data_IF_936465903892
#
_entry.id   IF_936465903892
#
_cell.length_a   1.000
_cell.length_b   1.000
_cell.length_c   1.000
_cell.angle_alpha   90.00
_cell.angle_beta   90.00
_cell.angle_gamma   90.00
#
_symmetry.space_group_name_H-M   'P 1'
#
loop_
_entity.id
_entity.type
_entity.pdbx_description
1 polymer ?
#
# COMPACT_ATOMS: atom_id res chain seq x y z
N UNK A 1 2.21 -10.99 -32.85
CA UNK A 1 1.10 -9.98 -32.41
C UNK A 1 1.29 -9.80 -31.01
N UNK A 2 2.30 -8.87 -30.27
CA UNK A 2 1.61 -8.58 -29.14
C UNK A 2 0.54 -7.78 -28.94
N UNK A 3 -0.12 -8.88 -28.10
CA UNK A 3 -1.58 -8.99 -27.65
C UNK A 3 -1.48 -7.53 -26.89
N UNK A 4 -2.51 -6.73 -27.01
CA UNK A 4 -2.51 -5.64 -25.71
C UNK A 4 -3.42 -6.43 -25.09
N UNK A 5 -3.56 -6.36 -23.91
CA UNK A 5 -4.68 -6.88 -22.98
C UNK A 5 -5.24 -5.66 -21.78
N UNK A 6 -6.68 -5.58 -21.93
CA UNK A 6 -7.12 -4.01 -21.39
C UNK A 6 -8.60 -4.33 -20.07
N UNK A 7 -8.59 -4.30 -18.86
CA UNK A 7 -9.32 -4.03 -18.00
C UNK A 7 -9.66 -2.82 -17.98
N UNK A 8 -11.23 -2.21 -17.36
CA UNK A 8 -11.77 -1.18 -17.04
C UNK A 8 -11.67 -1.07 -15.86
N UNK A 9 -12.01 0.11 -14.76
CA UNK A 9 -12.37 0.82 -13.58
C UNK A 9 -13.78 1.26 -13.55
N UNK A 10 -14.69 1.09 -13.07
CA UNK A 10 -16.09 1.64 -12.95
C UNK A 10 -16.31 2.94 -13.22
N UNK A 11 -15.63 3.55 -13.79
CA UNK A 11 -15.92 5.41 -13.34
C UNK A 11 -16.78 5.48 -14.48
N UNK A 12 -18.32 6.14 -13.85
CA UNK A 12 -19.63 6.54 -14.40
C UNK A 12 -19.81 8.12 -14.43
N UNK A 13 -18.38 9.06 -13.84
CA UNK A 13 -18.57 10.65 -14.19
C UNK A 13 -17.29 10.80 -14.72
N UNK A 14 -16.94 11.70 -15.13
CA UNK A 14 -16.35 12.04 -16.02
C UNK A 14 -14.98 13.00 -14.63
N UNK A 15 -14.28 12.22 -14.25
CA UNK A 15 -13.71 12.90 -13.09
C UNK A 15 -11.84 12.25 -12.83
N UNK A 16 -11.68 10.24 -12.63
CA UNK A 16 -10.29 9.74 -12.61
C UNK A 16 -10.58 8.24 -12.34
N UNK A 17 -10.00 7.75 -12.91
CA UNK A 17 -9.36 6.57 -11.94
C UNK A 17 -7.90 5.96 -12.65
N UNK A 18 -7.51 6.37 -11.44
CA UNK A 18 -6.46 6.09 -10.83
C UNK A 18 -5.55 4.57 -10.42
N UNK A 19 -5.04 3.90 -10.37
CA UNK A 19 -4.61 2.76 -10.39
C UNK A 19 -2.73 3.32 -9.96
N UNK A 20 -2.45 3.32 -8.70
CA UNK A 20 -1.83 3.80 -8.09
C UNK A 20 -0.19 3.01 -7.51
N UNK A 21 -0.75 1.93 -7.20
CA UNK A 21 -0.11 0.51 -6.50
C UNK A 21 0.14 -0.50 -7.60
N UNK A 22 1.18 -1.24 -7.98
CA UNK A 22 1.19 -2.49 -8.69
C UNK A 22 2.32 -3.26 -7.85
N UNK A 23 2.08 -4.90 -7.56
CA UNK A 23 3.05 -5.88 -7.66
C UNK A 23 2.79 -7.05 -7.73
N UNK A 24 3.63 -7.87 -8.34
CA UNK A 24 3.44 -9.19 -8.92
C UNK A 24 4.01 -10.43 -8.29
N UNK A 25 2.87 -11.23 -7.33
CA UNK A 25 3.20 -12.50 -6.43
C UNK A 25 2.52 -13.14 -7.09
N UNK A 26 3.23 -14.80 -6.28
CA UNK A 26 2.23 -16.25 -6.33
C UNK A 26 1.17 -15.22 -5.41
N UNK A 27 0.01 -14.82 -5.33
CA UNK A 27 -0.94 -14.28 -4.28
C UNK A 27 -1.93 -15.43 -4.70
N UNK A 28 -2.12 -16.27 -5.01
CA UNK A 28 -2.69 -17.62 -4.82
C UNK A 28 -2.13 -18.70 -4.33
N UNK A 29 -0.95 -18.70 -3.97
CA UNK A 29 -0.23 -20.11 -4.00
C UNK A 29 -0.11 -20.97 -5.03
N UNK A 30 -0.90 -20.72 -6.09
CA UNK A 30 -0.80 -21.42 -7.34
C UNK A 30 -0.05 -21.70 -7.94
N UNK A 31 1.92 -21.63 -7.84
CA UNK A 31 2.75 -21.47 -8.82
C UNK A 31 2.88 -20.59 -9.41
N UNK A 32 1.93 -19.51 -9.69
CA UNK A 32 1.56 -18.85 -11.16
C UNK A 32 1.44 -17.25 -10.18
N UNK A 33 2.29 -15.99 -11.05
CA UNK A 33 1.89 -14.81 -10.75
C UNK A 33 0.77 -14.51 -10.81
N UNK A 34 0.28 -13.76 -9.67
CA UNK A 34 -1.15 -12.64 -10.19
C UNK A 34 -0.32 -11.18 -10.03
N UNK A 35 -1.30 -10.29 -10.92
CA UNK A 35 -0.82 -9.16 -10.65
C UNK A 35 -1.93 -8.38 -9.69
N UNK A 36 -1.25 -7.51 -8.86
CA UNK A 36 -2.15 -7.02 -7.26
C UNK A 36 -1.92 -5.24 -7.61
N UNK A 37 -3.23 -4.70 -8.23
CA UNK A 37 -2.83 -3.21 -8.10
C UNK A 37 -4.27 -2.64 -7.05
N UNK A 38 -3.83 -1.32 -6.85
CA UNK A 38 -4.24 -0.52 -5.55
C UNK A 38 -4.37 0.45 -6.24
N UNK A 39 -5.59 1.32 -5.82
CA UNK A 39 -6.11 2.63 -6.88
C UNK A 39 -7.45 3.17 -6.63
N UNK A 40 -7.61 4.45 -7.16
CA UNK A 40 -8.85 5.06 -6.65
C UNK A 40 -9.48 5.22 -8.09
N UNK A 41 -10.63 5.18 -7.61
CA UNK A 41 -11.71 5.36 -8.69
C UNK A 41 -13.09 6.75 -7.91
N UNK A 42 -13.58 7.58 -9.13
CA UNK A 42 -14.44 8.51 -8.83
C UNK A 42 -15.79 8.04 -9.39
N UNK A 43 -16.74 7.81 -8.31
CA UNK A 43 -18.06 7.81 -9.20
C UNK A 43 -19.13 7.99 -8.62
N UNK A 44 -19.52 9.54 -8.61
CA UNK A 44 -19.71 10.06 -7.47
C UNK A 44 -19.58 10.32 -6.05
N UNK A 45 -19.15 9.28 -5.63
CA UNK A 45 -17.53 9.34 -4.10
C UNK A 45 -16.45 8.33 -4.47
N UNK A 46 -15.43 8.59 -4.01
CA UNK A 46 -13.86 8.20 -3.96
C UNK A 46 -14.40 6.90 -2.71
N UNK A 47 -13.85 5.82 -4.08
CA UNK A 47 -13.52 4.28 -3.38
C UNK A 47 -11.82 3.91 -3.67
N UNK A 48 -11.74 3.40 -3.03
CA UNK A 48 -9.93 2.73 -2.77
C UNK A 48 -10.69 1.32 -3.60
N UNK A 49 -9.69 1.09 -4.60
CA UNK A 49 -9.81 -0.06 -4.68
C UNK A 49 -8.75 -0.85 -4.95
N UNK A 50 -8.20 -2.41 -4.85
CA UNK A 50 -7.60 -3.58 -4.98
C UNK A 50 -8.33 -4.29 -6.11
N UNK A 51 -7.64 -4.71 -6.85
CA UNK A 51 -7.67 -5.85 -7.47
C UNK A 51 -6.78 -6.73 -7.91
N UNK A 52 -7.09 -7.97 -7.78
CA UNK A 52 -6.14 -9.25 -8.17
C UNK A 52 -6.47 -9.69 -9.46
N UNK A 53 -5.58 -9.92 -10.21
CA UNK A 53 -5.55 -10.72 -11.44
C UNK A 53 -4.99 -11.78 -11.87
N UNK A 54 -4.82 -13.05 -12.81
CA UNK A 54 -3.82 -13.96 -13.33
C UNK A 54 -4.22 -13.20 -14.60
N UNK A 55 -3.09 -14.17 -15.37
CA UNK A 55 -2.61 -14.38 -16.75
C UNK A 55 -3.74 -15.59 -17.53
N UNK A 56 -4.85 -15.40 -17.87
CA UNK A 56 -5.23 -16.46 -18.80
C UNK A 56 -5.27 -16.63 -20.34
N UNK A 57 -4.42 -17.33 -21.13
CA UNK A 57 -4.17 -17.22 -22.56
C UNK A 57 -3.91 -15.69 -22.93
N UNK A 58 -4.64 -15.10 -23.42
CA UNK A 58 -4.40 -14.13 -24.05
C UNK A 58 -5.40 -13.13 -23.19
N UNK A 59 -5.80 -12.97 -22.32
CA UNK A 59 -6.79 -12.48 -21.11
C UNK A 59 -6.25 -11.86 -19.95
N UNK A 60 -6.47 -11.14 -19.34
CA UNK A 60 -6.45 -11.29 -17.76
C UNK A 60 -7.78 -11.02 -17.28
N UNK A 61 -7.89 -12.14 -16.10
CA UNK A 61 -9.14 -12.35 -15.48
C UNK A 61 -8.73 -11.68 -14.17
N UNK A 62 -9.56 -11.32 -13.84
CA UNK A 62 -10.01 -10.37 -12.63
C UNK A 62 -10.73 -11.44 -11.84
N UNK A 63 -9.52 -11.70 -10.78
CA UNK A 63 -10.21 -12.80 -9.46
C UNK A 63 -10.62 -12.03 -8.13
N UNK A 64 -10.40 -11.32 -7.87
CA UNK A 64 -11.00 -10.28 -6.72
C UNK A 64 -10.72 -8.92 -7.01
N UNK A 65 -12.21 -8.01 -6.50
CA UNK A 65 -12.12 -6.96 -6.43
C UNK A 65 -13.06 -6.75 -5.36
N UNK A 66 -12.53 -5.79 -4.57
CA UNK A 66 -12.46 -5.14 -3.63
C UNK A 66 -12.50 -3.68 -3.42
N UNK A 67 -13.74 -3.42 -2.73
CA UNK A 67 -13.94 -2.00 -2.95
C UNK A 67 -13.79 -1.19 -1.10
N UNK A 68 -13.05 -0.22 -0.81
CA UNK A 68 -13.01 0.30 -0.01
C UNK A 68 -13.37 1.89 0.18
N UNK A 69 -14.44 1.93 0.88
CA UNK A 69 -15.20 3.50 1.04
C UNK A 69 -14.25 4.14 2.08
N UNK A 70 -13.86 5.34 1.06
CA UNK A 70 -12.98 6.29 2.17
C UNK A 70 -13.69 7.18 2.97
N UNK A 71 -13.59 6.97 4.12
CA UNK A 71 -14.38 7.79 5.28
C UNK A 71 -13.98 9.55 5.07
N UNK A 72 -13.40 9.72 4.16
CA UNK A 72 -13.60 11.79 3.46
C UNK A 72 -13.05 11.71 2.05
N UNK A 73 -13.45 12.85 1.66
CA UNK A 73 -12.89 13.10 0.35
C UNK A 73 -11.39 13.10 0.04
N UNK A 74 -10.79 12.36 -0.83
CA UNK A 74 -9.20 12.95 -1.21
C UNK A 74 -8.56 11.56 -0.66
N UNK A 75 -8.65 10.61 -0.10
CA UNK A 75 -7.81 9.47 0.21
C UNK A 75 -7.63 8.95 -1.45
N UNK A 76 -6.05 8.38 -0.98
CA UNK A 76 -5.81 6.87 -2.53
C UNK A 76 -5.05 6.22 -1.58
N UNK A 77 -5.32 5.34 -1.80
CA UNK A 77 -4.10 4.36 -1.70
C UNK A 77 -3.37 3.91 -2.81
N UNK A 78 -2.02 3.73 -2.14
CA UNK A 78 -0.65 4.22 -2.98
C UNK A 78 0.13 3.20 -3.28
N UNK A 79 0.59 2.29 -2.18
CA UNK A 79 1.22 1.15 -1.98
C UNK A 79 0.60 -0.26 -1.88
N UNK A 80 1.33 -1.03 -2.86
CA UNK A 80 0.75 -2.78 -2.68
C UNK A 80 2.15 -3.42 -2.27
N UNK A 81 2.23 -4.30 -1.29
CA UNK A 81 3.10 -5.73 -1.60
C UNK A 81 2.53 -6.92 -1.01
N UNK A 82 2.49 -7.90 -1.61
CA UNK A 82 2.36 -9.06 -1.33
C UNK A 82 3.60 -10.07 -0.51
N UNK A 83 3.38 -11.13 0.01
CA UNK A 83 4.66 -11.39 1.16
C UNK A 83 3.85 -12.74 1.85
N UNK A 84 4.67 -13.59 2.12
CA UNK A 84 4.25 -14.54 3.55
C UNK A 84 4.80 -13.80 4.79
N UNK A 85 3.91 -13.84 6.02
CA UNK A 85 4.09 -13.00 6.69
C UNK A 85 3.77 -13.96 7.72
N UNK A 86 3.39 -15.43 8.09
CA UNK A 86 3.19 -15.86 8.82
C UNK A 86 4.02 -17.63 8.77
N UNK A 87 4.87 -17.65 7.34
CA UNK A 87 5.82 -18.51 6.88
C UNK A 87 5.31 -19.58 6.81
N UNK A 88 3.85 -19.76 6.75
CA UNK A 88 3.55 -21.04 5.81
C UNK A 88 3.96 -21.38 4.47
N UNK A 89 4.87 -20.51 3.77
CA UNK A 89 4.98 -20.87 2.35
C UNK A 89 4.28 -20.17 1.32
N UNK A 90 3.07 -19.15 1.80
CA UNK A 90 2.28 -18.87 0.63
C UNK A 90 2.60 -17.36 0.46
N UNK A 91 2.53 -16.64 -0.43
CA UNK A 91 1.92 -15.22 -0.63
C UNK A 91 1.10 -14.81 -0.71
N UNK A 92 0.30 -14.98 -0.05
CA UNK A 92 -0.84 -14.67 0.13
C UNK A 92 -1.58 -13.46 1.09
N UNK A 93 -0.85 -12.39 1.59
CA UNK A 93 -0.95 -12.00 2.53
C UNK A 93 -0.90 -10.32 1.41
N UNK A 94 -1.79 -9.70 1.29
CA UNK A 94 -1.84 -8.12 0.76
C UNK A 94 -1.70 -7.18 2.00
N UNK A 95 -0.60 -6.18 1.65
CA UNK A 95 -0.02 -5.01 2.32
C UNK A 95 -0.91 -3.64 1.22
N UNK A 96 -1.49 -2.76 2.02
CA UNK A 96 -2.07 -1.58 1.18
C UNK A 96 -1.56 -0.69 1.90
N UNK A 97 -1.06 0.16 1.45
CA UNK A 97 -0.57 1.63 1.75
C UNK A 97 -1.68 2.77 2.05
N UNK A 98 -1.74 3.70 2.80
CA UNK A 98 -2.64 4.96 2.72
C UNK A 98 -4.25 4.67 2.80
N UNK A 99 -4.55 3.76 3.40
CA UNK A 99 -5.85 2.97 3.56
C UNK A 99 -6.24 4.40 4.37
N UNK A 100 -7.04 5.39 4.22
CA UNK A 100 -7.53 6.57 5.19
C UNK A 100 -8.20 6.14 6.33
N UNK A 101 -7.92 6.55 7.86
CA UNK A 101 -8.46 5.81 9.13
C UNK A 101 -9.87 6.32 8.93
N UNK A 102 -10.50 5.47 9.74
CA UNK A 102 -11.95 5.79 9.88
C UNK A 102 -12.20 7.01 10.49
N UNK A 103 -12.76 8.33 9.80
CA UNK A 103 -12.96 9.73 11.21
C UNK A 103 -12.79 10.56 10.34
N UNK A 104 -13.02 11.91 10.68
CA UNK A 104 -12.54 13.28 9.64
C UNK A 104 -11.27 13.98 10.77
N UNK A 105 -10.66 14.54 10.48
CA UNK A 105 -10.18 15.20 9.19
C UNK A 105 -8.45 14.54 9.71
N UNK A 106 -7.80 13.82 8.50
CA UNK A 106 -6.69 13.92 8.25
C UNK A 106 -5.15 14.01 8.43
N UNK A 107 -4.79 13.73 10.03
CA UNK A 107 -3.42 13.41 10.21
C UNK A 107 -2.85 12.12 10.26
N UNK A 108 -3.98 10.98 9.67
CA UNK A 108 -3.44 9.77 9.75
C UNK A 108 -3.40 9.07 8.66
N UNK A 109 -2.59 7.98 8.26
CA UNK A 109 -2.04 7.26 7.34
C UNK A 109 -2.53 5.91 8.16
N UNK A 110 -2.60 4.73 7.26
CA UNK A 110 -2.83 3.26 7.45
C UNK A 110 -2.15 2.25 6.92
N UNK A 111 -2.08 1.73 7.20
CA UNK A 111 -1.49 0.45 6.53
C UNK A 111 -2.88 -1.37 7.13
N UNK A 112 -3.48 -1.17 5.90
CA UNK A 112 -4.08 -2.43 5.66
C UNK A 112 -3.85 -3.42 5.37
N UNK A 113 -3.96 -4.92 5.75
CA UNK A 113 -3.53 -6.10 5.67
C UNK A 113 -4.56 -7.22 5.02
N UNK A 114 -4.59 -7.41 4.03
CA UNK A 114 -5.45 -8.37 3.54
C UNK A 114 -5.09 -9.64 3.20
N UNK A 115 -5.52 -10.92 3.76
CA UNK A 115 -5.10 -12.14 3.18
C UNK A 115 -6.13 -12.74 1.56
N UNK A 116 -5.89 -12.89 1.13
CA UNK A 116 -6.15 -13.61 -0.18
C UNK A 116 -6.81 -14.88 0.00
N UNK A 117 -7.86 -15.45 -0.53
CA UNK A 117 -8.37 -16.58 -0.24
C UNK A 117 -8.62 -17.29 -1.96
N UNK A 118 -7.84 -17.38 -2.58
CA UNK A 118 -7.78 -17.48 -4.18
C UNK A 118 -9.06 -17.09 -4.88
N UNK A 119 -9.57 -16.29 -4.59
CA UNK A 119 -11.24 -15.92 -5.26
C UNK A 119 -11.53 -13.77 -4.06
N UNK A 120 -11.05 -14.08 -3.21
CA UNK A 120 -11.51 -12.65 -2.45
C UNK A 120 -10.37 -12.31 -1.50
N UNK A 121 -10.28 -11.02 -0.95
CA UNK A 121 -9.85 -10.19 0.05
C UNK A 121 -10.35 -10.34 1.76
N UNK A 122 -9.89 -11.05 2.66
CA UNK A 122 -9.92 -10.52 3.87
C UNK A 122 -9.44 -9.47 4.17
N UNK A 123 -9.71 -8.96 5.04
CA UNK A 123 -9.14 -8.15 5.90
C UNK A 123 -8.98 -8.64 7.54
N UNK A 124 -7.19 -8.61 7.95
CA UNK A 124 -7.00 -9.36 8.88
C UNK A 124 -6.57 -8.08 10.02
N UNK A 125 -5.94 -7.48 9.32
CA UNK A 125 -5.39 -6.70 10.14
C UNK A 125 -5.06 -5.10 9.68
N UNK A 126 -5.46 -3.84 10.28
CA UNK A 126 -4.91 -2.66 9.87
C UNK A 126 -3.87 -1.42 10.88
N UNK A 127 -3.59 -0.66 10.67
CA UNK A 127 -2.69 -0.19 11.79
C UNK A 127 -2.59 1.28 11.62
N UNK A 128 -3.21 2.36 12.04
CA UNK A 128 -3.22 3.87 11.83
C UNK A 128 -2.17 4.31 12.49
N UNK A 129 -1.73 5.91 11.94
CA UNK A 129 -0.60 6.04 12.46
C UNK A 129 -0.79 7.50 12.32
N UNK A 130 -0.41 8.53 13.11
CA UNK A 130 -0.32 10.14 12.62
C UNK A 130 1.33 10.51 12.54
N UNK A 131 1.50 11.15 12.15
CA UNK A 131 2.62 12.43 12.02
C UNK A 131 2.78 13.16 13.22
N UNK A 132 4.26 13.70 13.23
CA UNK A 132 3.99 14.34 14.71
C UNK A 132 3.48 15.31 15.13
N UNK A 133 3.30 15.77 16.56
CA UNK A 133 2.34 17.01 16.70
C UNK A 133 2.30 18.20 16.43
N UNK A 134 1.26 18.54 15.93
CA UNK A 134 1.31 19.84 14.73
C UNK A 134 1.57 19.54 13.34
N UNK A 135 2.31 18.65 13.15
CA UNK A 135 1.60 17.90 11.59
C UNK A 135 0.62 18.09 10.99
N UNK A 136 0.11 18.54 9.58
CA UNK A 136 -1.19 18.60 8.82
C UNK A 136 -1.00 17.62 8.17
N UNK A 137 -0.34 16.57 7.27
CA UNK A 137 -0.72 15.98 6.82
C UNK A 137 0.33 15.06 7.01
N UNK A 138 -0.19 13.77 6.58
CA UNK A 138 0.61 12.20 6.45
C UNK A 138 0.03 11.35 5.23
N UNK A 139 1.16 10.61 4.21
CA UNK A 139 0.91 10.22 3.55
C UNK A 139 1.84 8.92 3.16
N UNK A 140 1.78 7.69 3.42
CA UNK A 140 2.37 6.03 3.12
C UNK A 140 2.04 5.94 1.43
N UNK A 141 3.48 6.60 0.82
CA UNK A 141 3.14 6.47 -0.36
C UNK A 141 3.13 4.69 -1.17
N UNK A 142 4.07 4.45 -0.45
CA UNK A 142 4.85 2.93 -0.74
C UNK A 142 4.85 2.23 0.16
N UNK A 143 4.98 0.50 0.28
CA UNK A 143 4.70 -0.43 1.29
C UNK A 143 6.30 -1.44 0.94
N UNK A 144 7.12 -2.43 1.51
CA UNK A 144 7.83 -3.29 1.16
C UNK A 144 7.23 -3.98 2.22
N UNK A 145 7.82 -5.45 2.01
CA UNK A 145 8.27 -6.25 3.30
C UNK A 145 9.57 -7.01 2.62
N UNK A 146 10.26 -6.77 4.31
CA UNK A 146 11.66 -6.90 4.79
C UNK A 146 11.55 -8.37 5.24
N UNK A 147 12.12 -9.47 5.14
CA UNK A 147 12.24 -10.91 5.43
C UNK A 147 13.44 -11.56 5.88
N UNK A 148 14.32 -11.46 6.93
CA UNK A 148 15.50 -11.79 7.20
C UNK A 148 15.21 -13.04 8.51
N UNK A 149 15.99 -14.00 8.38
CA UNK A 149 15.91 -14.79 9.32
C UNK A 149 14.88 -15.18 10.29
N UNK A 150 13.62 -15.42 9.55
CA UNK A 150 12.40 -15.34 9.54
C UNK A 150 11.74 -14.22 10.74
N UNK A 151 12.12 -13.20 10.55
CA UNK A 151 11.47 -12.07 10.71
C UNK A 151 11.14 -11.67 10.03
N UNK A 152 9.56 -10.88 9.78
CA UNK A 152 8.87 -10.48 8.74
C UNK A 152 8.63 -8.47 9.37
N UNK A 153 9.16 -7.71 8.52
CA UNK A 153 8.84 -6.20 8.67
C UNK A 153 8.46 -5.91 7.86
N UNK A 154 7.00 -4.91 7.94
CA UNK A 154 6.26 -3.83 6.87
C UNK A 154 7.15 -2.98 6.95
N UNK A 155 7.85 -2.32 5.69
CA UNK A 155 8.49 -1.09 5.48
C UNK A 155 8.06 -0.18 4.74
N UNK A 156 7.40 0.89 5.52
CA UNK A 156 6.53 2.10 4.74
C UNK A 156 7.56 3.12 4.13
N UNK A 157 7.30 4.17 3.42
CA UNK A 157 7.82 5.66 2.83
C UNK A 157 6.65 5.76 2.05
N UNK A 158 7.03 7.75 2.96
CA UNK A 158 5.63 8.55 2.47
C UNK A 158 6.57 9.77 2.88
N UNK A 159 5.52 10.62 2.97
CA UNK A 159 5.98 12.18 3.94
C UNK A 159 4.88 12.65 5.18
N UNK A 160 5.06 13.32 5.70
CA UNK A 160 4.55 14.34 6.97
C UNK A 160 5.02 15.91 6.55
N UNK A 161 3.74 16.31 6.73
CA UNK A 161 3.82 18.25 6.57
C UNK A 161 3.87 18.91 8.15
N UNK A 162 4.59 19.68 8.16
CA UNK A 162 5.12 20.35 9.29
C UNK A 162 4.53 21.58 9.47
N UNK A 163 3.98 22.48 10.09
CA UNK A 163 3.36 23.71 10.48
C UNK A 163 4.46 24.89 9.73
N UNK A 164 4.69 25.51 8.78
CA UNK A 164 5.65 25.87 7.27
C UNK A 164 5.32 24.90 6.28
N UNK A 165 6.35 25.61 5.31
CA UNK A 165 5.88 24.38 3.94
C UNK A 165 7.14 23.86 3.98
N UNK A 166 7.22 22.81 4.93
CA UNK A 166 8.16 21.48 5.06
C UNK A 166 7.72 20.58 5.47
N UNK A 167 8.47 19.61 3.79
CA UNK A 167 7.73 18.26 4.18
C UNK A 167 8.60 17.30 4.76
N UNK A 168 8.61 16.46 5.57
CA UNK A 168 9.24 15.18 5.81
C UNK A 168 9.68 14.10 5.24
N UNK A 169 10.20 13.80 4.73
CA UNK A 169 10.00 12.06 4.09
C UNK A 169 10.17 10.89 5.18
N UNK A 170 9.38 10.04 5.53
CA UNK A 170 9.47 9.24 6.86
C UNK A 170 9.60 8.05 6.14
N UNK A 171 10.48 7.52 6.44
CA UNK A 171 10.34 5.70 6.30
C UNK A 171 10.32 5.21 7.46
N UNK A 172 8.76 4.10 7.69
CA UNK A 172 8.79 3.69 8.60
C UNK A 172 8.84 2.05 8.89
N UNK A 173 9.05 1.63 10.01
CA UNK A 173 9.43 -0.12 9.88
C UNK A 173 8.68 -0.91 10.99
N UNK A 174 7.76 -1.34 10.49
CA UNK A 174 6.40 -1.87 11.23
C UNK A 174 6.65 -3.97 11.32
N UNK A 175 6.97 -4.13 12.87
CA UNK A 175 6.94 -5.62 13.22
C UNK A 175 5.42 -6.39 13.01
N UNK A 176 5.28 -7.25 12.28
CA UNK A 176 4.01 -8.46 12.17
C UNK A 176 4.65 -9.72 11.92
N UNK A 177 3.88 -10.89 12.62
CA UNK A 177 4.12 -12.25 12.46
C UNK A 177 2.86 -12.86 12.20
N UNK A 178 1.87 -12.32 11.52
CA UNK A 178 0.59 -12.68 11.28
C UNK A 178 -0.40 -13.12 12.49
N UNK A 179 0.53 -13.02 14.14
CA UNK A 179 -0.69 -13.16 15.08
C UNK A 179 -0.09 -12.17 16.18
N UNK A 180 0.97 -11.25 15.84
CA UNK A 180 0.64 -10.57 17.20
C UNK A 180 -0.16 -8.84 16.95
N UNK A 181 -0.17 -8.28 17.30
CA UNK A 181 -0.66 -6.88 17.71
C UNK A 181 0.55 -6.32 16.50
N UNK A 182 0.61 -5.92 15.34
CA UNK A 182 1.26 -5.09 14.48
C UNK A 182 1.98 -3.60 15.52
N UNK A 183 3.15 -3.53 15.67
CA UNK A 183 3.93 -2.34 16.73
C UNK A 183 5.23 -1.59 15.99
N UNK A 184 5.24 -0.49 15.73
CA UNK A 184 6.14 0.01 15.75
C UNK A 184 7.74 -0.01 16.19
N UNK A 185 8.46 -0.36 15.12
CA UNK A 185 9.79 -0.48 15.26
C UNK A 185 10.86 0.72 15.43
N UNK A 186 10.73 1.29 14.20
CA UNK A 186 11.68 2.13 14.02
C UNK A 186 11.06 3.51 13.09
N UNK A 187 10.91 4.85 13.45
CA UNK A 187 10.55 5.58 12.32
C UNK A 187 12.10 6.31 11.56
N UNK A 188 12.44 7.06 10.32
CA UNK A 188 13.41 7.29 10.06
C UNK A 188 13.01 8.86 9.39
N UNK A 189 13.60 9.78 9.41
CA UNK A 189 12.51 11.04 8.84
C UNK A 189 13.73 12.08 8.50
N UNK A 190 13.82 12.58 7.59
CA UNK A 190 14.90 13.45 6.75
C UNK A 190 13.96 14.95 5.88
N UNK A 191 14.79 15.73 5.98
CA UNK A 191 14.13 16.89 5.17
C UNK A 191 15.36 17.66 4.71
N UNK A 192 15.22 18.92 3.90
CA UNK A 192 16.12 19.28 3.13
C UNK A 192 15.59 21.04 4.00
N UNK A 193 16.35 21.91 4.04
CA UNK A 193 16.41 23.31 4.35
C UNK A 193 16.41 23.98 2.72
N UNK A 194 15.23 25.30 3.22
CA UNK A 194 15.33 26.19 2.21
C UNK A 194 14.00 26.94 1.82
N UNK A 195 14.12 27.87 0.57
CA UNK A 195 12.80 28.60 0.47
C UNK A 195 11.44 28.02 0.97
N UNK A 196 10.50 28.84 1.04
CA UNK A 196 8.94 28.58 0.96
C UNK A 196 8.85 27.26 0.10
N UNK A 197 8.19 26.06 0.54
CA UNK A 197 8.32 25.03 -0.54
C UNK A 197 9.34 23.55 -0.07
N UNK A 198 10.26 23.96 0.26
CA UNK A 198 11.55 22.76 0.16
C UNK A 198 11.05 22.04 1.31
N UNK A 199 11.46 20.34 1.08
CA UNK A 199 11.50 19.73 1.93
C UNK A 199 11.56 18.28 1.44
N UNK A 200 11.48 17.07 1.89
CA UNK A 200 11.45 15.71 1.26
C UNK A 200 10.19 14.83 1.12
N UNK A 201 10.21 14.33 0.50
CA UNK A 201 8.87 13.36 0.28
C UNK A 201 9.44 11.74 -0.37
N UNK A 202 8.81 11.62 0.27
CA UNK A 202 9.31 9.57 -0.07
C UNK A 202 8.22 9.26 -1.31
N UNK A 203 8.59 8.23 -2.02
CA UNK A 203 7.84 7.53 -2.65
C UNK A 203 7.45 6.32 -3.41
N UNK A 204 8.61 5.35 -3.47
CA UNK A 204 8.50 4.06 -3.32
C UNK A 204 9.40 3.55 -2.35
N UNK A 205 9.37 2.45 -2.03
CA UNK A 205 10.28 1.36 -0.96
C UNK A 205 10.19 0.00 -1.76
N UNK A 206 11.77 -0.39 -1.29
CA UNK A 206 11.74 -1.91 -1.84
C UNK A 206 12.78 -2.06 -0.94
N UNK A 207 12.81 -3.79 -0.90
CA UNK A 207 13.80 -4.54 -0.26
C UNK A 207 14.03 -5.24 -0.52
N UNK A 208 15.71 -5.84 -0.30
CA UNK A 208 16.59 -6.99 -1.05
C UNK A 208 17.44 -7.37 -0.19
N UNK A 209 18.75 -7.99 -0.46
CA UNK A 209 19.53 -7.94 0.26
C UNK A 209 20.91 -7.75 -1.17
N UNK A 210 21.10 -6.28 -1.26
CA UNK A 210 21.63 -5.13 -1.99
C UNK A 210 23.20 -5.97 -1.53
N UNK A 211 23.77 -6.18 -0.54
CA UNK A 211 25.42 -6.44 -0.13
C UNK A 211 25.61 -7.74 -0.32
N UNK A 212 24.68 -8.62 -0.12
CA UNK A 212 24.75 -10.23 -0.46
C UNK A 212 25.14 -10.36 0.57
N UNK A 213 25.21 -10.08 1.70
CA UNK A 213 25.32 -10.68 3.44
C UNK A 213 24.60 -11.51 4.04
N UNK A 214 22.93 -12.07 3.35
CA UNK A 214 21.90 -12.33 4.31
C UNK A 214 20.86 -11.10 4.46
#
# INVERSE_FOLDING_TARGET
MNQTLSDTWPTTVANYAVASGLTVADAGSTGTNSIVTVGNYNNGTNFGQIRIYHKAANGLVLDSNTLLRSPTPNYYLSGVAVADIDGNGQNDTVYVANGGPNGAPTTGSQIGIYRFTGSSLVKERSINFTGPAGSSAIETRSVAIWSHNGQHQIVTLGYYRMPGPTDYAQLGVWSWDGSNPISRVQLYNWTTTGPLGSGSQGYTVATGDVSNNG
#
